data_IF_826888405617
#
_entry.id   IF_826888405617
#
_cell.length_a   1.000
_cell.length_b   1.000
_cell.length_c   1.000
_cell.angle_alpha   90.00
_cell.angle_beta   90.00
_cell.angle_gamma   90.00
#
_symmetry.space_group_name_H-M   'P 1'
#
loop_
_entity.id
_entity.type
_entity.pdbx_description
1 polymer ?
#
# COMPACT_ATOMS: atom_id res chain seq x y z
N UNK A 1 9.22 -5.53 15.43
CA UNK A 1 7.82 -5.89 15.81
C UNK A 1 7.48 -4.43 16.75
N UNK A 2 5.97 -4.72 17.00
CA UNK A 2 5.38 -3.79 17.98
C UNK A 2 5.49 -2.10 18.03
N UNK A 3 5.45 -1.89 16.75
CA UNK A 3 5.44 -0.12 16.47
C UNK A 3 3.84 0.37 16.40
N UNK A 4 3.53 1.23 17.00
CA UNK A 4 1.96 1.42 16.63
C UNK A 4 1.84 2.05 15.45
N UNK A 5 0.24 2.06 14.97
CA UNK A 5 0.04 2.26 13.91
C UNK A 5 0.60 3.55 13.19
N UNK A 6 0.47 4.57 14.38
CA UNK A 6 0.99 5.92 14.12
C UNK A 6 1.98 6.57 14.64
N UNK A 7 3.36 7.31 14.71
CA UNK A 7 3.89 7.88 15.09
C UNK A 7 3.29 8.47 15.93
N UNK A 8 3.74 8.65 17.82
CA UNK A 8 2.98 9.74 18.65
C UNK A 8 2.88 11.16 18.33
N UNK A 9 2.25 11.42 18.72
CA UNK A 9 1.23 13.15 18.50
C UNK A 9 3.12 13.98 18.69
N UNK A 10 3.35 13.27 20.21
CA UNK A 10 4.10 14.52 20.91
C UNK A 10 5.68 14.23 20.15
N UNK A 11 5.71 13.47 19.00
CA UNK A 11 6.97 12.84 17.70
C UNK A 11 6.86 14.01 16.36
N UNK A 12 7.05 15.68 16.73
CA UNK A 12 6.80 16.35 15.94
C UNK A 12 7.98 16.85 14.94
N UNK A 13 9.09 16.28 15.10
CA UNK A 13 10.75 16.79 14.39
C UNK A 13 11.17 15.63 14.03
N UNK A 14 12.48 15.65 12.96
CA UNK A 14 13.15 14.61 12.74
C UNK A 14 13.93 14.04 13.95
N UNK A 15 14.30 15.42 14.82
CA UNK A 15 15.33 15.08 16.28
C UNK A 15 14.37 13.76 16.60
N UNK A 16 13.09 14.42 17.00
CA UNK A 16 12.42 13.58 18.09
C UNK A 16 12.10 12.22 17.74
N UNK A 17 11.75 12.32 16.18
CA UNK A 17 11.74 11.05 15.40
C UNK A 17 13.06 9.96 15.68
N UNK A 18 14.16 10.22 15.29
CA UNK A 18 14.96 9.46 15.50
C UNK A 18 15.15 9.15 17.05
N UNK A 19 14.75 9.85 17.98
CA UNK A 19 14.83 9.63 19.35
C UNK A 19 13.83 8.42 19.55
N UNK A 20 12.81 8.77 19.39
CA UNK A 20 11.83 8.06 19.53
C UNK A 20 12.29 6.18 19.03
N UNK A 21 12.98 6.20 18.14
CA UNK A 21 13.69 4.99 17.18
C UNK A 21 14.54 4.36 18.10
N UNK A 22 15.49 5.28 18.61
CA UNK A 22 16.49 4.62 19.31
C UNK A 22 16.03 4.10 20.77
N UNK A 23 14.92 5.00 21.25
CA UNK A 23 14.19 4.16 22.54
C UNK A 23 13.31 3.24 22.17
N UNK A 24 13.02 2.62 21.20
CA UNK A 24 12.02 1.70 20.83
C UNK A 24 12.79 0.48 21.33
N UNK A 25 11.84 -0.55 22.23
CA UNK A 25 12.10 -2.07 22.76
C UNK A 25 10.96 -2.82 21.43
N UNK A 26 11.40 -3.85 20.72
CA UNK A 26 10.40 -4.78 20.04
C UNK A 26 9.51 -5.14 21.54
N UNK A 27 8.63 -5.59 21.01
CA UNK A 27 7.69 -6.62 21.89
C UNK A 27 8.12 -8.08 21.31
N UNK A 28 8.30 -7.80 20.18
CA UNK A 28 8.52 -9.47 19.64
C UNK A 28 9.75 -10.08 18.70
N UNK A 29 10.09 -11.12 18.90
CA UNK A 29 11.29 -11.44 18.21
C UNK A 29 11.22 -11.30 16.65
N UNK A 30 11.89 -10.76 15.93
CA UNK A 30 12.14 -10.74 14.23
C UNK A 30 11.78 -11.65 13.52
N UNK A 31 10.60 -11.67 13.03
CA UNK A 31 10.40 -12.87 12.17
C UNK A 31 8.75 -13.50 12.64
N UNK A 32 8.44 -13.03 13.66
CA UNK A 32 7.63 -14.01 14.32
C UNK A 32 5.89 -13.44 14.11
N UNK A 33 6.44 -11.55 13.79
CA UNK A 33 4.66 -11.34 14.27
C UNK A 33 4.92 -10.58 12.58
N UNK A 34 3.42 -10.16 12.42
CA UNK A 34 2.94 -8.95 11.54
C UNK A 34 2.77 -7.93 12.54
N UNK A 35 2.56 -6.87 12.53
CA UNK A 35 2.01 -5.80 12.89
C UNK A 35 2.06 -4.70 11.79
N UNK A 36 0.63 -4.37 11.21
CA UNK A 36 0.13 -2.95 10.22
C UNK A 36 0.80 -1.69 11.46
N UNK A 37 2.17 -0.97 10.70
CA UNK A 37 2.50 0.55 11.43
C UNK A 37 3.14 1.22 9.98
N UNK A 38 2.28 2.27 10.59
CA UNK A 38 2.57 3.65 9.22
C UNK A 38 4.14 3.82 9.87
N UNK A 39 4.47 3.66 11.07
CA UNK A 39 5.64 4.13 11.68
C UNK A 39 6.66 3.51 11.28
N UNK A 40 6.81 2.00 10.52
CA UNK A 40 7.54 1.14 10.60
C UNK A 40 7.66 1.38 9.03
N UNK A 41 6.46 1.30 7.92
CA UNK A 41 6.60 1.65 6.86
C UNK A 41 7.02 2.97 6.12
N UNK A 42 6.65 3.99 7.07
CA UNK A 42 7.43 5.16 7.31
C UNK A 42 8.78 5.35 7.03
N UNK A 43 9.62 4.64 8.47
CA UNK A 43 10.95 4.36 8.62
C UNK A 43 11.55 4.03 7.33
N UNK A 44 11.12 2.45 6.72
CA UNK A 44 11.33 1.96 6.14
C UNK A 44 11.72 3.15 4.44
N UNK A 45 10.57 3.76 4.22
CA UNK A 45 10.58 4.70 2.74
C UNK A 45 11.23 5.85 3.06
N UNK A 46 11.72 6.61 4.78
CA UNK A 46 12.83 7.52 5.03
C UNK A 46 14.13 6.88 3.94
N UNK A 47 14.32 5.69 5.35
CA UNK A 47 15.85 5.30 4.94
C UNK A 47 15.90 4.82 3.77
N UNK A 48 15.17 4.36 2.88
CA UNK A 48 15.30 3.78 1.43
C UNK A 48 15.66 5.03 0.62
N UNK A 49 15.47 6.26 0.48
CA UNK A 49 16.35 7.66 0.50
C UNK A 49 17.15 8.11 0.77
N UNK A 50 17.57 7.70 2.00
CA UNK A 50 18.20 8.29 2.94
C UNK A 50 20.00 8.69 2.26
N UNK A 51 20.42 7.91 1.38
CA UNK A 51 22.00 7.82 0.15
C UNK A 51 21.73 9.04 -0.67
N UNK A 52 20.34 8.75 -1.12
CA UNK A 52 20.13 9.32 -2.84
C UNK A 52 20.37 10.80 -2.49
N UNK A 53 19.91 11.77 -1.62
CA UNK A 53 20.48 13.28 -1.55
C UNK A 53 19.13 14.36 -1.73
N UNK A 54 17.77 13.09 -1.86
CA UNK A 54 16.37 13.47 -2.44
C UNK A 54 15.33 13.62 -1.26
N UNK A 55 14.76 14.30 -1.43
CA UNK A 55 13.51 13.77 -0.59
C UNK A 55 12.66 12.95 -0.90
N UNK A 56 11.91 12.26 0.19
CA UNK A 56 10.95 11.21 -0.26
C UNK A 56 10.02 11.57 -1.62
N UNK A 57 9.51 12.68 -1.19
CA UNK A 57 8.97 12.87 -2.80
C UNK A 57 9.60 13.19 -3.94
N UNK A 58 10.53 13.75 -3.95
CA UNK A 58 11.75 14.03 -5.31
C UNK A 58 11.82 12.62 -5.59
N UNK A 59 12.43 11.69 -4.68
CA UNK A 59 12.88 10.38 -5.02
C UNK A 59 11.72 9.30 -5.58
N UNK A 60 10.83 9.54 -5.04
CA UNK A 60 9.42 8.71 -5.50
C UNK A 60 9.04 9.40 -6.92
N UNK A 61 8.96 10.21 -7.31
CA UNK A 61 8.45 11.36 -8.54
C UNK A 61 9.48 10.99 -9.07
N UNK A 62 10.58 10.99 -9.47
CA UNK A 62 12.02 10.56 -10.19
C UNK A 62 12.21 9.37 -10.28
N UNK A 63 12.14 8.66 -9.96
CA UNK A 63 12.29 7.23 -9.87
C UNK A 63 11.07 6.13 -10.22
N UNK A 64 9.62 6.25 -9.62
CA UNK A 64 8.41 6.21 -9.76
C UNK A 64 7.68 6.42 -10.89
N UNK A 65 7.18 7.46 -10.41
CA UNK A 65 5.89 8.40 -11.46
C UNK A 65 6.36 8.64 -12.41
N UNK A 66 7.44 9.40 -12.95
CA UNK A 66 8.22 9.52 -14.20
C UNK A 66 8.28 8.46 -15.16
N UNK A 67 8.96 7.32 -14.77
CA UNK A 67 8.95 6.18 -15.20
C UNK A 67 7.57 5.41 -15.84
N UNK A 68 6.26 5.74 -15.36
CA UNK A 68 5.30 5.18 -14.90
C UNK A 68 4.13 5.89 -16.07
N UNK A 69 4.76 7.43 -16.30
CA UNK A 69 4.21 8.74 -16.60
C UNK A 69 3.20 8.74 -15.44
N UNK A 70 3.14 8.78 -14.50
CA UNK A 70 2.08 9.38 -13.27
C UNK A 70 2.27 11.10 -13.79
N UNK A 71 1.48 11.81 -14.47
CA UNK A 71 1.61 13.35 -14.50
C UNK A 71 0.68 13.57 -13.30
N UNK A 72 -0.35 13.09 -12.66
CA UNK A 72 -1.25 13.33 -11.70
C UNK A 72 -1.58 13.03 -10.46
N UNK A 73 -0.20 12.58 -9.67
CA UNK A 73 0.13 11.72 -8.55
C UNK A 73 1.54 12.71 -7.96
N UNK A 74 0.86 12.96 -6.84
CA UNK A 74 1.95 13.58 -5.63
C UNK A 74 1.42 13.27 -4.28
N UNK A 75 2.95 14.07 -3.79
CA UNK A 75 2.99 13.99 -2.13
C UNK A 75 2.32 15.25 -1.87
N UNK A 76 2.94 16.11 -2.53
CA UNK A 76 2.36 17.49 -2.47
C UNK A 76 1.67 18.01 -3.26
N UNK A 77 -0.05 18.50 -3.29
CA UNK A 77 -0.26 18.81 -4.85
C UNK A 77 0.31 20.20 -4.71
N UNK A 78 0.64 20.39 -6.26
CA UNK A 78 1.12 22.04 -6.69
C UNK A 78 0.04 22.77 -6.57
N UNK A 79 0.21 23.96 -6.23
CA UNK A 79 -0.62 24.96 -6.14
C UNK A 79 -1.86 24.87 -7.97
N UNK A 80 -1.02 24.50 -8.73
CA UNK A 80 -2.06 24.63 -10.35
C UNK A 80 -3.29 23.36 -10.30
N UNK A 81 -2.40 22.47 -9.51
CA UNK A 81 -3.47 21.33 -9.86
C UNK A 81 -4.06 21.28 -8.09
N UNK A 82 -4.42 22.24 -7.16
CA UNK A 82 -5.21 22.03 -6.11
C UNK A 82 -6.53 22.17 -6.71
N UNK A 83 -6.91 22.79 -7.95
CA UNK A 83 -8.54 22.83 -8.09
C UNK A 83 -9.17 21.18 -8.51
N UNK A 84 -8.15 20.30 -8.41
CA UNK A 84 -8.44 19.32 -9.13
C UNK A 84 -8.29 18.14 -7.91
N UNK A 85 -7.71 18.81 -6.87
CA UNK A 85 -7.75 17.93 -5.94
C UNK A 85 -9.36 17.60 -4.97
N UNK A 86 -9.44 16.16 -4.93
CA UNK A 86 -11.04 16.03 -4.26
C UNK A 86 -11.05 16.50 -3.36
N UNK A 87 -12.65 16.97 -2.29
CA UNK A 87 -12.40 16.78 -0.76
C UNK A 87 -13.01 15.36 -0.67
N UNK A 88 -12.57 14.97 0.42
CA UNK A 88 -12.97 13.17 1.02
C UNK A 88 -13.88 13.31 1.88
N UNK A 89 -14.71 12.91 2.29
CA UNK A 89 -16.11 12.92 3.20
C UNK A 89 -15.78 12.05 4.21
N UNK A 90 -16.23 12.30 5.42
CA UNK A 90 -16.39 11.41 6.89
C UNK A 90 -17.01 11.93 7.71
N UNK A 91 -18.28 10.91 7.81
CA UNK A 91 -19.26 11.48 8.88
C UNK A 91 -20.13 12.77 8.04
N UNK A 92 -20.12 13.36 6.97
CA UNK A 92 -20.77 13.73 5.81
C UNK A 92 -20.09 15.43 5.92
N UNK A 93 -18.89 15.29 7.10
CA UNK A 93 -18.17 16.45 6.72
C UNK A 93 -16.76 16.30 5.75
N UNK A 94 -16.53 17.54 4.54
CA UNK A 94 -15.49 17.38 3.88
C UNK A 94 -14.15 17.80 4.55
N UNK A 95 -13.25 16.69 4.19
CA UNK A 95 -11.88 17.07 4.92
C UNK A 95 -10.75 16.38 3.69
N UNK A 96 -9.26 16.88 3.77
CA UNK A 96 -8.22 16.07 3.65
C UNK A 96 -7.39 15.75 4.50
N UNK A 97 -6.44 14.81 3.79
CA UNK A 97 -5.28 14.02 4.46
C UNK A 97 -4.66 15.32 5.27
N UNK A 98 -4.52 14.64 6.90
CA UNK A 98 -3.86 15.67 7.56
C UNK A 98 -2.68 14.61 7.77
N UNK A 99 -1.35 15.88 7.50
CA UNK A 99 0.04 16.25 7.65
C UNK A 99 0.06 15.06 9.17
N UNK A 100 1.10 14.29 9.06
CA UNK A 100 1.66 13.53 10.42
C UNK A 100 3.38 13.40 9.89
N UNK A 101 4.13 12.76 10.91
CA UNK A 101 5.45 12.73 10.51
C UNK A 101 5.49 11.15 10.07
N UNK A 102 6.16 11.15 8.53
CA UNK A 102 5.88 10.15 8.24
C UNK A 102 5.19 9.77 7.02
N UNK A 103 3.98 10.84 7.01
CA UNK A 103 2.93 10.87 6.13
C UNK A 103 2.92 10.55 4.70
N UNK A 104 4.25 11.05 4.02
CA UNK A 104 4.87 11.34 2.65
C UNK A 104 4.98 10.01 2.33
N UNK A 105 5.82 8.83 3.31
CA UNK A 105 6.14 7.84 3.18
C UNK A 105 4.91 6.67 3.19
N UNK A 106 3.87 6.76 4.36
CA UNK A 106 3.27 6.15 4.93
C UNK A 106 1.60 6.01 4.06
N UNK A 107 1.22 7.02 3.57
CA UNK A 107 0.11 7.22 3.17
C UNK A 107 -0.45 8.82 2.53
N UNK A 108 0.65 9.09 2.60
CA UNK A 108 0.80 10.70 1.52
C UNK A 108 0.10 10.54 -0.20
N UNK A 109 0.15 10.09 -0.40
CA UNK A 109 0.00 9.61 -1.93
C UNK A 109 -0.78 10.24 -2.46
N UNK A 110 -1.30 11.41 -3.65
CA UNK A 110 -2.44 11.79 -4.07
C UNK A 110 -2.79 11.72 -4.96
N UNK A 111 -3.55 11.02 -5.79
CA UNK A 111 -3.70 10.36 -7.01
C UNK A 111 -4.91 10.41 -8.23
N UNK A 112 -4.88 10.10 -9.40
CA UNK A 112 -6.06 10.10 -10.08
C UNK A 112 -6.01 8.45 -10.26
N UNK A 113 -7.23 8.30 -11.04
CA UNK A 113 -7.84 6.39 -11.63
C UNK A 113 -6.82 6.49 -12.63
N UNK A 114 -6.91 7.54 -13.45
CA UNK A 114 -5.95 6.91 -14.93
C UNK A 114 -4.52 6.81 -14.53
N UNK A 115 -3.36 7.10 -13.13
CA UNK A 115 -2.19 7.01 -13.32
C UNK A 115 -2.19 5.85 -12.15
N UNK A 116 -3.19 5.30 -11.41
CA UNK A 116 -3.12 4.22 -10.86
C UNK A 116 -3.04 3.05 -11.99
N UNK A 117 -4.32 2.94 -13.13
CA UNK A 117 -4.30 2.79 -13.63
C UNK A 117 -2.78 2.16 -14.88
N UNK A 118 -1.73 3.24 -14.75
CA UNK A 118 -0.80 2.78 -15.17
C UNK A 118 0.04 1.86 -14.03
N UNK A 119 -0.20 2.32 -13.13
CA UNK A 119 0.77 1.93 -12.07
C UNK A 119 0.07 0.50 -11.80
N UNK A 120 -1.25 0.21 -12.21
CA UNK A 120 -1.54 -1.28 -12.36
C UNK A 120 -0.73 -1.69 -12.99
N UNK A 121 -1.21 -1.78 -14.46
CA UNK A 121 -0.72 -2.08 -15.54
C UNK A 121 0.66 -2.73 -15.36
N UNK A 122 1.64 -1.95 -15.15
CA UNK A 122 3.09 -2.36 -14.50
C UNK A 122 3.46 -3.20 -13.67
N UNK A 123 2.25 -3.30 -13.26
CA UNK A 123 2.25 -4.20 -11.76
C UNK A 123 1.39 -6.16 -12.48
N UNK A 124 0.77 -6.23 -13.25
CA UNK A 124 0.50 -7.03 -14.53
C UNK A 124 1.18 -7.50 -14.77
N UNK A 125 1.82 -6.53 -15.96
CA UNK A 125 3.15 -7.02 -16.83
C UNK A 125 4.24 -5.95 -16.78
N UNK A 126 5.07 -6.30 -15.41
CA UNK A 126 6.45 -5.74 -15.64
C UNK A 126 7.37 -5.67 -16.37
N UNK A 127 7.00 -6.26 -17.63
CA UNK A 127 8.06 -6.59 -18.84
C UNK A 127 7.86 -5.31 -19.52
N UNK A 128 6.23 -4.70 -19.49
CA UNK A 128 6.13 -3.27 -20.03
C UNK A 128 7.17 -2.15 -19.60
N UNK A 129 7.12 -2.10 -18.22
CA UNK A 129 7.97 -1.20 -17.31
C UNK A 129 9.59 -1.54 -17.29
N UNK A 130 10.63 -1.85 -18.00
CA UNK A 130 12.25 -2.54 -17.60
C UNK A 130 12.34 -2.06 -16.45
N UNK A 131 12.46 -0.24 -16.50
CA UNK A 131 12.89 0.47 -15.89
C UNK A 131 12.64 -0.12 -14.22
N UNK A 132 11.43 -0.59 -14.08
CA UNK A 132 10.73 -0.95 -12.65
C UNK A 132 10.41 -2.46 -12.39
N UNK A 133 10.90 -3.13 -13.48
CA UNK A 133 11.14 -4.70 -13.76
C UNK A 133 11.06 -5.69 -12.29
N UNK A 134 12.28 -4.68 -11.67
CA UNK A 134 12.98 -5.80 -11.26
C UNK A 134 12.26 -5.49 -9.72
N UNK A 135 12.35 -3.87 -9.40
CA UNK A 135 11.36 -3.33 -7.78
C UNK A 135 9.80 -4.24 -8.30
N UNK A 136 9.11 -3.92 -8.99
CA UNK A 136 8.45 -4.61 -9.28
C UNK A 136 8.04 -5.72 -8.63
N UNK A 137 8.92 -7.03 -9.78
CA UNK A 137 8.60 -8.00 -9.35
C UNK A 137 9.47 -8.80 -7.65
N UNK A 138 10.20 -7.44 -7.31
CA UNK A 138 10.71 -8.15 -5.94
C UNK A 138 9.02 -7.28 -4.30
N UNK A 139 8.43 -6.51 -5.21
CA UNK A 139 7.58 -5.81 -3.96
C UNK A 139 6.58 -6.69 -4.10
N UNK A 140 6.36 -7.48 -5.43
CA UNK A 140 5.57 -9.03 -5.54
C UNK A 140 6.07 -10.18 -4.84
N UNK A 141 6.96 -10.32 -4.47
CA UNK A 141 7.72 -11.72 -3.90
C UNK A 141 6.92 -11.85 -2.27
N UNK A 142 7.01 -13.45 -1.92
CA UNK A 142 6.11 -14.00 -0.98
C UNK A 142 7.27 -13.70 0.40
N UNK A 143 7.07 -13.30 1.22
CA UNK A 143 8.37 -13.04 2.07
C UNK A 143 7.81 -13.79 3.37
N UNK A 144 6.57 -13.48 3.77
CA UNK A 144 6.04 -14.00 4.54
C UNK A 144 4.62 -14.74 4.79
N UNK A 145 4.42 -15.78 5.29
CA UNK A 145 2.97 -16.78 4.87
C UNK A 145 2.60 -16.26 6.52
N UNK A 146 0.99 -15.61 6.49
CA UNK A 146 0.82 -15.30 7.15
C UNK A 146 -0.88 -15.88 7.93
N UNK A 147 -1.55 -16.78 8.09
CA UNK A 147 -2.01 -17.99 7.71
C UNK A 147 -2.46 -18.77 6.12
N UNK A 148 -3.68 -18.30 5.72
CA UNK A 148 -3.67 -18.55 4.21
C UNK A 148 -2.94 -17.62 3.30
N UNK A 149 -2.62 -16.81 3.86
CA UNK A 149 -2.28 -15.67 2.95
C UNK A 149 -0.59 -15.34 3.09
N UNK A 150 0.03 -14.45 1.81
CA UNK A 150 1.41 -13.70 2.05
C UNK A 150 1.29 -12.50 2.07
N UNK A 151 2.56 -11.87 2.83
CA UNK A 151 2.64 -10.62 2.48
C UNK A 151 4.46 -10.41 1.64
N UNK A 152 3.65 -9.69 0.54
CA UNK A 152 5.25 -8.91 0.02
C UNK A 152 5.46 -7.81 0.40
N UNK A 153 6.21 -6.81 -0.07
CA UNK A 153 6.47 -5.41 -0.06
C UNK A 153 5.93 -4.57 -0.28
N UNK A 154 4.54 -4.80 0.96
CA UNK A 154 3.13 -4.07 0.89
C UNK A 154 1.85 -4.46 0.43
N UNK A 155 2.35 -5.40 -0.24
CA UNK A 155 0.89 -6.14 -0.90
C UNK A 155 0.77 -7.19 -0.10
N UNK A 156 -0.45 -8.02 -0.23
CA UNK A 156 -1.16 -8.90 0.27
C UNK A 156 -1.64 -10.11 -0.75
N UNK A 157 -1.16 -11.38 -0.72
CA UNK A 157 -1.13 -12.41 -1.60
C UNK A 157 -1.81 -13.80 -1.33
N UNK A 158 -2.94 -13.85 -2.13
CA UNK A 158 -3.74 -15.14 -2.15
C UNK A 158 -3.19 -16.08 -3.53
N UNK A 159 -3.29 -17.49 -3.43
CA UNK A 159 -3.36 -18.10 -4.48
C UNK A 159 -4.96 -17.59 -5.32
N UNK A 160 -4.74 -17.63 -6.36
CA UNK A 160 -5.84 -17.48 -7.48
C UNK A 160 -6.80 -18.52 -7.96
N UNK A 161 -7.48 -19.19 -7.91
CA UNK A 161 -9.23 -18.66 -7.19
C UNK A 161 -8.74 -18.67 -6.06
N UNK A 162 -9.81 -17.51 -5.14
CA UNK A 162 -9.92 -17.20 -4.00
C UNK A 162 -11.32 -17.04 -3.36
N UNK A 163 -11.73 -17.52 -2.55
CA UNK A 163 -12.83 -17.28 -2.29
C UNK A 163 -12.94 -15.90 -1.63
N UNK A 164 -13.68 -15.03 -1.90
CA UNK A 164 -13.79 -13.58 -1.65
C UNK A 164 -14.02 -13.57 0.61
N UNK A 165 -14.67 -14.48 0.40
CA UNK A 165 -15.02 -14.33 2.18
C UNK A 165 -13.75 -14.20 2.85
N UNK A 166 -12.48 -15.01 2.19
CA UNK A 166 -11.29 -15.13 2.85
C UNK A 166 -10.62 -13.52 2.64
N UNK A 167 -10.40 -12.89 1.74
CA UNK A 167 -9.73 -11.91 1.51
C UNK A 167 -11.02 -10.67 2.28
N UNK A 168 -11.50 -10.91 2.09
CA UNK A 168 -13.17 -9.59 2.79
C UNK A 168 -12.46 -10.08 4.33
N UNK A 169 -12.54 -11.26 4.96
CA UNK A 169 -12.26 -10.94 6.64
C UNK A 169 -11.09 -11.00 6.72
N UNK A 170 -10.22 -10.95 5.99
CA UNK A 170 -8.33 -10.29 6.23
C UNK A 170 -8.36 -8.95 6.39
N UNK A 171 -9.09 -8.35 5.67
CA UNK A 171 -9.37 -7.22 4.89
C UNK A 171 -10.11 -5.99 5.75
N UNK A 172 -10.81 -6.54 6.96
CA UNK A 172 -11.37 -6.01 7.69
C UNK A 172 -10.77 -5.42 8.86
N UNK A 173 -10.60 -3.80 8.96
CA UNK A 173 -9.86 -3.39 9.61
C UNK A 173 -9.55 -4.07 11.45
N UNK A 174 -10.66 -5.06 11.86
CA UNK A 174 -10.74 -5.42 13.26
C UNK A 174 -9.74 -6.85 13.14
N UNK A 175 -9.48 -7.27 11.98
CA UNK A 175 -8.47 -8.30 11.58
C UNK A 175 -6.80 -7.72 11.04
N UNK A 176 -7.16 -7.21 10.27
CA UNK A 176 -6.07 -6.67 9.31
C UNK A 176 -4.77 -5.64 10.38
N UNK A 177 -5.78 -4.55 11.08
CA UNK A 177 -4.56 -3.61 12.20
C UNK A 177 -4.10 -5.45 13.06
N UNK A 178 -4.86 -6.19 13.95
CA UNK A 178 -4.25 -6.79 14.36
C UNK A 178 -2.78 -7.27 14.29
N UNK A 179 -1.90 -7.99 14.99
CA UNK A 179 -0.81 -8.61 15.16
C UNK A 179 -1.27 -9.95 15.04
N UNK A 180 0.24 -10.47 13.67
CA UNK A 180 -0.80 -11.98 13.52
C UNK A 180 1.08 -13.03 13.19
N UNK A 181 0.86 -14.22 14.23
CA UNK A 181 1.95 -14.81 13.54
C UNK A 181 2.23 -14.91 12.52
N UNK A 182 3.64 -15.39 12.45
CA UNK A 182 4.14 -15.48 10.71
C UNK A 182 4.83 -16.17 10.33
N UNK A 183 4.91 -16.38 9.47
CA UNK A 183 6.44 -17.62 8.73
C UNK A 183 7.24 -17.05 7.84
N UNK A 184 8.55 -16.61 8.25
CA UNK A 184 9.29 -16.25 7.18
C UNK A 184 9.92 -17.06 6.01
N UNK A 185 9.73 -17.03 4.82
CA UNK A 185 9.77 -17.51 3.87
C UNK A 185 11.57 -17.11 3.08
N UNK A 186 12.22 -18.13 3.56
CA UNK A 186 13.69 -17.90 3.14
C UNK A 186 14.53 -18.61 2.37
N UNK A 187 14.64 -18.52 1.25
CA UNK A 187 14.38 -17.25 0.42
C UNK A 187 13.13 -17.03 0.23
N UNK A 188 12.96 -15.97 -0.01
CA UNK A 188 11.45 -15.36 -0.62
C UNK A 188 10.96 -16.00 -1.72
N UNK A 189 10.25 -16.99 -1.80
CA UNK A 189 9.25 -17.32 -3.18
C UNK A 189 8.51 -15.95 -4.17
N UNK A 190 9.51 -16.20 -5.75
CA UNK A 190 8.22 -15.73 -6.34
C UNK A 190 7.40 -15.66 -6.10
N UNK A 191 6.18 -14.89 -6.31
CA UNK A 191 4.60 -14.77 -6.92
C UNK A 191 4.66 -15.16 -7.80
N UNK A 192 3.44 -16.44 -8.26
CA UNK A 192 3.14 -16.84 -9.26
C UNK A 192 2.20 -16.10 -9.78
N UNK A 193 2.15 -16.49 -10.95
CA UNK A 193 1.22 -16.03 -11.83
C UNK A 193 -0.81 -16.26 -11.94
N UNK A 194 -0.47 -17.39 -11.03
CA UNK A 194 -2.29 -17.60 -10.59
C UNK A 194 -2.02 -16.98 -8.75
N UNK A 195 -2.13 -15.83 -8.92
CA UNK A 195 -2.26 -14.72 -7.48
C UNK A 195 -3.28 -14.12 -7.73
N UNK A 196 -3.86 -13.80 -6.71
CA UNK A 196 -4.85 -12.72 -6.04
C UNK A 196 -3.70 -11.64 -5.38
N UNK A 197 -3.39 -10.51 -6.19
CA UNK A 197 -2.74 -9.29 -5.24
C UNK A 197 -3.31 -8.00 -5.29
N UNK A 198 -2.98 -8.01 -3.69
CA UNK A 198 -3.83 -6.83 -3.91
C UNK A 198 -3.85 -6.00 -2.58
N UNK A 199 -4.16 -4.58 -2.04
CA UNK A 199 -3.82 -3.56 -1.21
C UNK A 199 -5.20 -2.65 -0.84
N UNK A 200 -5.77 -2.54 0.30
CA UNK A 200 -7.23 -1.57 0.76
C UNK A 200 -6.32 -0.67 1.61
N UNK A 201 -6.42 0.96 0.90
CA UNK A 201 -6.25 1.83 1.95
C UNK A 201 -7.46 2.78 1.91
N UNK A 202 -7.24 3.34 3.25
CA UNK A 202 -7.61 4.09 3.72
C UNK A 202 -7.50 5.27 4.36
N UNK A 203 -7.32 6.49 4.49
CA UNK A 203 -7.28 7.65 5.13
C UNK A 203 -8.62 8.47 5.27
N UNK A 204 -8.68 9.52 6.14
CA UNK A 204 -9.73 10.30 6.98
C UNK A 204 -11.26 10.30 6.38
N UNK A 205 -10.73 10.91 4.83
CA UNK A 205 -11.92 11.25 4.08
C UNK A 205 -12.14 10.63 2.94
N UNK A 206 -11.20 9.36 2.38
CA UNK A 206 -10.91 8.46 1.37
C UNK A 206 -10.75 7.25 1.30
N UNK A 207 -11.52 6.31 0.69
CA UNK A 207 -11.42 5.26 0.81
C UNK A 207 -10.61 4.54 -0.98
N UNK A 208 -9.28 3.98 -0.88
CA UNK A 208 -8.84 2.87 -1.93
C UNK A 208 -8.72 1.68 -2.21
N UNK A 209 -8.76 0.97 -2.94
CA UNK A 209 -8.50 -0.63 -3.08
C UNK A 209 -7.82 -0.93 -4.51
N UNK A 210 -6.75 -1.51 -4.88
CA UNK A 210 -6.57 -2.47 -5.85
C UNK A 210 -6.00 -3.76 -6.02
N UNK A 211 -6.65 -4.74 -6.89
CA UNK A 211 -6.29 -5.87 -6.81
C UNK A 211 -6.50 -6.31 -8.13
N UNK A 212 -5.86 -7.56 -8.53
CA UNK A 212 -4.86 -8.20 -9.70
C UNK A 212 -4.66 -9.39 -9.89
N UNK A 213 -4.93 -10.10 -10.92
CA UNK A 213 -4.82 -11.37 -11.27
C UNK A 213 -3.59 -11.45 -12.83
N UNK A 214 -2.49 -11.69 -12.45
CA UNK A 214 -1.74 -11.67 -13.37
C UNK A 214 -2.05 -12.47 -14.59
N UNK A 215 -1.68 -13.86 -14.47
CA UNK A 215 -2.71 -14.89 -15.50
C UNK A 215 -3.73 -14.18 -16.32
N UNK A 216 -4.87 -13.73 -15.72
CA UNK A 216 -5.67 -13.45 -16.29
C UNK A 216 -5.71 -11.93 -16.96
N UNK A 217 -4.56 -10.96 -16.45
CA UNK A 217 -4.30 -9.90 -17.36
C UNK A 217 -5.61 -9.17 -16.86
N UNK A 218 -5.77 -9.35 -15.54
CA UNK A 218 -7.03 -8.61 -15.03
C UNK A 218 -6.89 -7.96 -13.71
N UNK A 219 -7.22 -6.40 -13.94
CA UNK A 219 -7.25 -5.74 -12.31
C UNK A 219 -8.03 -4.97 -12.21
N UNK A 220 -8.20 -4.27 -10.88
CA UNK A 220 -9.19 -3.19 -10.87
C UNK A 220 -8.52 -2.28 -10.02
N UNK A 221 -9.21 -0.81 -10.10
CA UNK A 221 -8.51 0.42 -8.98
C UNK A 221 -9.72 1.04 -8.56
N UNK A 222 -9.90 1.44 -7.45
CA UNK A 222 -11.36 1.96 -6.65
C UNK A 222 -10.17 3.37 -6.00
N UNK A 223 -10.81 4.43 -6.22
CA UNK A 223 -10.73 4.95 -5.81
C UNK A 223 -12.24 5.91 -5.67
N UNK A 224 -12.12 6.05 -4.15
CA UNK A 224 -13.42 7.05 -3.15
C UNK A 224 -12.79 8.30 -2.57
N UNK A 225 -13.82 9.11 -2.57
CA UNK A 225 -14.06 10.24 -1.90
C UNK A 225 -14.69 10.35 -0.37
N UNK A 226 -14.89 9.20 -0.53
CA UNK A 226 -15.53 9.03 1.01
C UNK A 226 -14.76 7.56 1.62
N UNK A 227 -14.72 7.55 3.25
CA UNK A 227 -14.20 6.39 3.79
C UNK A 227 -15.58 5.74 3.75
N UNK A 228 -15.38 4.26 3.67
CA UNK A 228 -16.54 3.59 3.49
C UNK A 228 -15.10 1.99 3.16
N UNK A 229 -16.85 0.94 4.23
CA UNK A 229 -15.78 0.02 4.76
C UNK A 229 -14.89 -0.52 3.27
N UNK A 230 -13.83 -1.80 4.01
CA UNK A 230 -12.93 -2.72 3.14
C UNK A 230 -13.60 -3.84 2.68
N UNK A 231 -14.22 -4.40 3.41
CA UNK A 231 -14.50 -5.37 3.02
C UNK A 231 -16.29 -5.21 1.20
N UNK A 232 -16.81 -3.93 1.58
CA UNK A 232 -17.35 -3.50 0.46
C UNK A 232 -16.61 -3.53 -1.17
N UNK A 233 -15.07 -3.12 -0.81
CA UNK A 233 -14.41 -2.84 -1.66
C UNK A 233 -14.14 -3.96 -2.14
N UNK A 234 -13.49 -4.71 -0.93
CA UNK A 234 -12.95 -6.16 -1.45
C UNK A 234 -13.95 -6.97 -2.36
N UNK A 235 -15.18 -7.31 -1.71
CA UNK A 235 -16.50 -8.36 -2.51
C UNK A 235 -16.62 -7.07 -3.90
N UNK A 236 -17.04 -6.29 -4.22
CA UNK A 236 -17.09 -5.48 -5.40
C UNK A 236 -15.83 -5.85 -6.80
N UNK A 237 -14.88 -5.50 -5.87
CA UNK A 237 -13.51 -6.29 -6.75
C UNK A 237 -13.49 -7.36 -7.57
N UNK A 238 -13.83 -8.22 -6.53
CA UNK A 238 -13.78 -10.13 -6.35
C UNK A 238 -14.50 -10.19 -7.37
N UNK A 239 -16.16 -9.63 -7.42
CA UNK A 239 -16.86 -10.38 -8.04
C UNK A 239 -16.60 -9.46 -9.62
N UNK A 240 -16.31 -8.32 -9.63
CA UNK A 240 -15.92 -8.12 -11.26
C UNK A 240 -14.67 -8.55 -11.53
N UNK A 241 -13.72 -8.87 -10.90
CA UNK A 241 -12.52 -9.55 -11.78
C UNK A 241 -13.24 -11.21 -12.11
N UNK A 242 -13.86 -11.90 -10.90
CA UNK A 242 -14.00 -13.44 -11.59
C UNK A 242 -15.14 -13.35 -12.72
N UNK A 243 -16.00 -11.85 -12.68
CA UNK A 243 -16.49 -12.20 -14.02
C UNK A 243 -15.58 -11.64 -15.09
N UNK A 244 -14.66 -11.20 -15.11
CA UNK A 244 -13.92 -10.90 -16.16
C UNK A 244 -12.62 -12.42 -16.05
N UNK A 245 -12.28 -13.01 -15.39
CA UNK A 245 -11.50 -13.44 -15.57
C UNK A 245 -12.02 -15.55 -16.24
N UNK A 246 -13.47 -15.08 -16.56
CA UNK A 246 -14.09 -16.43 -17.35
C UNK A 246 -14.24 -16.01 -18.48
N UNK A 247 -14.19 -14.86 -19.05
CA UNK A 247 -13.75 -15.00 -20.43
C UNK A 247 -12.08 -15.05 -20.99
#
# INVERSE_FOLDING_TARGET
GGLPLQVPDAVSDQQALWHYYQQWQPEWQPGTMRNYSNASIGLFGLLAVKNSGLSFADYLQKKVLQPLKMTHTYIDVPAAAQKNYAWGYYNGKPMRVSGGMLDAEAYGVKTSAQDMAKYLQANIDPDSTPALKQAILTSQARYLRVGNWYQGLGWEIYHWPVDAKEVIAASDNGVALKPHAVEVLMPAAKTDAQSWVHKTGSTNGFGSYIAFVPQQKVGIVMLANKRYPNPARVEAAHKIITALAKH
#
